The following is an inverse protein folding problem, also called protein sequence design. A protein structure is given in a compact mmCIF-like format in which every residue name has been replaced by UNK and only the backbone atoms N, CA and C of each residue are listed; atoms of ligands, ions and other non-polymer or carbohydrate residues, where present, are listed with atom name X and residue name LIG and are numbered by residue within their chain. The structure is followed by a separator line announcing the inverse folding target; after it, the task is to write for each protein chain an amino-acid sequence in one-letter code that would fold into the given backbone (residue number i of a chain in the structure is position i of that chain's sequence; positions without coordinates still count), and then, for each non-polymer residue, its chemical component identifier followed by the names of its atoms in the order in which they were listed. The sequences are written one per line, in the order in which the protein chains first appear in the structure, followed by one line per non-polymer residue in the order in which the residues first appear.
data_IF_234020705724
#
_entry.id   IF_234020705724
#
_cell.length_a   1.000
_cell.length_b   1.000
_cell.length_c   1.000
_cell.angle_alpha   90.00
_cell.angle_beta   90.00
_cell.angle_gamma   90.00
#
_symmetry.space_group_name_H-M   'P 1'
#
loop_
_entity.id
_entity.type
_entity.pdbx_description
1 polymer ?
#
# COMPACT_ATOMS: atom_id res chain seq x y z
N UNK A 1 -22.11 17.79 -0.10
CA UNK A 1 -21.24 16.46 0.41
C UNK A 1 -20.61 16.18 -0.58
N UNK A 2 -19.13 15.58 -0.05
CA UNK A 2 -18.23 15.07 -0.73
C UNK A 2 -18.94 13.96 -1.31
N UNK A 3 -18.56 14.13 -2.99
CA UNK A 3 -18.43 12.43 -3.75
C UNK A 3 -17.66 11.11 -3.41
N UNK A 4 -18.61 10.63 -3.35
CA UNK A 4 -17.92 8.73 -2.93
C UNK A 4 -16.75 8.32 -3.75
N UNK A 5 -16.06 8.01 -3.22
CA UNK A 5 -14.80 6.99 -3.98
C UNK A 5 -15.52 6.14 -5.06
N UNK A 6 -16.13 5.47 -4.69
CA UNK A 6 -16.88 4.87 -5.56
C UNK A 6 -18.29 5.34 -5.82
N UNK A 7 -18.92 5.23 -7.12
CA UNK A 7 -20.71 5.00 -7.53
C UNK A 7 -21.08 3.33 -6.81
N UNK A 8 -22.18 3.22 -6.25
CA UNK A 8 -22.60 1.70 -6.12
C UNK A 8 -22.42 0.99 -7.46
N UNK A 9 -21.89 -0.22 -7.42
CA UNK A 9 -21.70 -1.01 -8.11
C UNK A 9 -20.28 -0.80 -9.52
N UNK A 10 -19.81 0.39 -9.11
CA UNK A 10 -18.51 0.85 -9.68
C UNK A 10 -17.57 -0.04 -9.61
N UNK A 11 -16.99 -0.72 -11.06
CA UNK A 11 -15.72 -1.41 -11.38
C UNK A 11 -14.61 -0.89 -12.76
N UNK A 12 -13.77 -0.03 -12.05
CA UNK A 12 -12.68 0.38 -12.67
C UNK A 12 -11.45 -0.39 -13.42
N UNK A 13 -11.42 -1.64 -12.85
CA UNK A 13 -10.60 -3.15 -12.99
C UNK A 13 -10.18 -3.17 -14.55
N UNK A 14 -11.27 -3.09 -15.32
CA UNK A 14 -11.60 -3.41 -16.62
C UNK A 14 -10.58 -2.16 -17.62
N UNK A 15 -10.68 -0.99 -17.40
CA UNK A 15 -10.47 0.43 -17.94
C UNK A 15 -8.97 0.64 -17.20
N UNK A 16 -8.50 0.13 -15.96
CA UNK A 16 -7.67 0.65 -15.03
C UNK A 16 -6.39 0.09 -16.50
N UNK A 17 -6.17 -0.89 -16.89
CA UNK A 17 -4.77 -0.58 -17.69
C UNK A 17 -4.10 0.40 -18.50
N UNK A 18 -5.68 1.05 -18.98
CA UNK A 18 -5.73 1.87 -20.35
C UNK A 18 -5.45 3.19 -19.67
N UNK A 19 -6.30 3.36 -18.24
CA UNK A 19 -6.62 4.71 -18.17
C UNK A 19 -4.93 5.57 -18.20
N UNK A 20 -5.54 6.90 -18.30
CA UNK A 20 -4.25 7.71 -18.24
C UNK A 20 -3.87 8.34 -16.88
N UNK A 21 -2.67 8.24 -16.65
CA UNK A 21 -2.01 9.15 -15.17
C UNK A 21 -2.18 10.80 -15.26
N UNK A 22 -3.28 11.21 -14.64
CA UNK A 22 -3.63 12.93 -14.61
C UNK A 22 -2.72 13.27 -13.24
N UNK A 23 -1.39 13.95 -13.55
CA UNK A 23 -0.49 14.57 -12.48
C UNK A 23 -1.29 16.21 -12.86
N UNK A 24 -1.26 16.90 -11.39
CA UNK A 24 -1.44 18.08 -11.74
C UNK A 24 -0.13 18.68 -11.77
N UNK A 25 -0.15 20.33 -12.22
CA UNK A 25 0.99 20.93 -12.44
C UNK A 25 2.28 21.04 -11.35
N UNK A 26 1.38 20.52 -10.29
CA UNK A 26 2.32 21.02 -8.73
C UNK A 26 2.49 20.12 -8.76
N UNK A 27 3.03 18.86 -9.44
CA UNK A 27 3.14 17.36 -8.85
C UNK A 27 2.79 16.88 -7.36
N UNK A 28 1.21 17.04 -6.81
CA UNK A 28 1.44 16.98 -5.69
C UNK A 28 0.39 16.06 -5.61
N UNK A 29 -1.02 16.02 -6.67
CA UNK A 29 -2.21 14.88 -6.62
C UNK A 29 -1.64 13.81 -8.06
N UNK A 30 -1.88 12.72 -8.13
CA UNK A 30 -2.03 11.49 -8.88
C UNK A 30 -3.83 11.30 -9.07
N UNK A 31 -4.33 11.32 -10.11
CA UNK A 31 -5.88 10.89 -10.64
C UNK A 31 -6.13 10.34 -11.56
N UNK A 32 -6.69 9.04 -11.23
CA UNK A 32 -6.78 8.11 -12.45
C UNK A 32 -8.24 7.90 -12.34
N UNK A 33 -8.67 7.82 -13.86
CA UNK A 33 -10.34 7.78 -13.92
C UNK A 33 -11.11 8.98 -13.13
N UNK A 34 -10.42 10.30 -12.57
CA UNK A 34 -11.38 10.81 -11.37
C UNK A 34 -10.84 10.73 -10.07
N UNK A 35 -10.28 9.40 -9.29
CA UNK A 35 -10.22 8.79 -8.15
C UNK A 35 -8.77 9.56 -8.01
N UNK A 36 -8.84 9.81 -6.21
CA UNK A 36 -7.33 10.50 -5.89
C UNK A 36 -6.79 9.23 -5.47
N UNK A 37 -5.96 8.96 -6.28
CA UNK A 37 -4.91 8.10 -6.00
C UNK A 37 -3.55 8.09 -5.06
N UNK A 38 -2.90 9.19 -5.30
CA UNK A 38 -1.80 9.76 -4.52
C UNK A 38 -1.87 11.03 -3.95
N UNK A 39 -1.81 11.48 -3.07
CA UNK A 39 -1.07 12.94 -3.11
C UNK A 39 -0.26 13.18 -1.63
N UNK A 40 0.70 14.28 -2.19
CA UNK A 40 1.91 14.58 -1.61
C UNK A 40 1.30 14.84 -0.20
N UNK A 41 0.50 15.15 0.30
CA UNK A 41 0.59 15.43 1.99
C UNK A 41 1.28 13.92 2.80
N UNK A 42 0.65 12.89 2.17
CA UNK A 42 1.09 11.25 2.66
C UNK A 42 2.83 10.84 3.11
N UNK A 43 3.76 11.99 2.54
CA UNK A 43 5.20 11.48 2.07
C UNK A 43 5.90 10.90 3.74
N UNK A 44 5.14 11.78 4.86
CA UNK A 44 5.71 11.30 6.15
C UNK A 44 5.10 9.73 5.87
N UNK A 45 3.99 9.51 5.97
CA UNK A 45 3.74 7.54 6.14
C UNK A 45 4.08 6.94 5.28
N UNK A 46 4.44 7.25 3.96
CA UNK A 46 5.13 6.72 2.79
C UNK A 46 6.70 6.36 3.32
N UNK A 47 7.57 7.21 3.57
CA UNK A 47 8.39 6.88 4.53
C UNK A 47 8.22 6.24 5.34
N UNK A 48 7.39 5.99 6.76
CA UNK A 48 7.72 4.96 7.08
C UNK A 48 7.07 3.64 6.65
N UNK A 49 6.42 3.83 6.24
CA UNK A 49 6.29 2.32 5.06
C UNK A 49 7.31 1.62 4.34
N UNK A 50 8.46 2.53 3.84
CA UNK A 50 9.41 2.24 2.84
C UNK A 50 10.05 2.03 4.00
N UNK A 51 10.45 2.57 5.39
CA UNK A 51 11.45 1.85 6.05
C UNK A 51 10.57 0.68 6.87
N UNK A 52 10.12 0.61 7.07
CA UNK A 52 9.21 -0.92 7.85
C UNK A 52 9.73 -2.05 6.58
N UNK A 53 9.09 -2.02 5.08
CA UNK A 53 9.61 -2.80 4.18
C UNK A 53 11.31 -2.79 3.78
N UNK A 54 12.01 -1.64 3.97
CA UNK A 54 13.32 -2.01 4.26
C UNK A 54 14.38 -2.96 5.62
N UNK A 55 13.37 -2.60 6.59
CA UNK A 55 14.41 -2.94 7.84
C UNK A 55 15.02 -3.92 8.06
N UNK A 56 14.50 -5.34 7.34
CA UNK A 56 15.33 -6.41 7.20
C UNK A 56 16.26 -6.69 6.66
N UNK A 57 16.96 -5.46 5.58
CA UNK A 57 17.58 -5.63 4.87
C UNK A 57 18.92 -6.01 4.99
N UNK A 58 19.63 -5.58 6.43
CA UNK A 58 20.88 -5.90 6.69
C UNK A 58 21.61 -7.32 7.28
N UNK A 59 20.43 -7.83 7.22
CA UNK A 59 21.57 -9.54 7.97
C UNK A 59 22.20 -10.01 6.55
N UNK A 60 23.43 -10.42 6.77
CA UNK A 60 24.72 -10.82 5.99
C UNK A 60 24.67 -10.42 4.09
N UNK A 61 25.56 -9.76 3.86
CA UNK A 61 26.34 -10.00 2.27
C UNK A 61 25.70 -9.82 1.32
N UNK A 62 23.96 -9.91 1.37
CA UNK A 62 23.27 -10.46 0.73
C UNK A 62 22.41 -9.04 -0.12
N UNK A 63 21.95 -8.56 -1.14
CA UNK A 63 21.38 -7.74 -1.89
C UNK A 63 19.91 -7.98 -0.83
N UNK A 64 19.55 -6.55 -0.41
CA UNK A 64 18.26 -6.37 -0.10
C UNK A 64 17.18 -6.35 -1.13
N UNK A 65 16.22 -7.21 -0.90
CA UNK A 65 15.36 -7.69 -1.77
C UNK A 65 13.63 -7.19 -1.31
N UNK A 66 13.57 -6.20 -2.11
CA UNK A 66 12.06 -5.25 -1.61
C UNK A 66 11.21 -5.31 -2.30
N UNK A 67 9.84 -5.89 -2.56
CA UNK A 67 8.62 -5.70 -3.54
C UNK A 67 8.21 -4.70 -3.06
N UNK A 68 8.08 -3.61 -3.79
CA UNK A 68 6.79 -2.21 -3.88
C UNK A 68 5.77 -2.99 -4.72
N UNK A 69 4.50 -2.96 -4.46
CA UNK A 69 3.38 -3.58 -5.31
C UNK A 69 2.40 -2.23 -5.83
N UNK A 70 2.94 -1.80 -6.88
CA UNK A 70 2.19 -0.41 -7.39
C UNK A 70 1.78 -0.89 -8.65
N UNK A 71 0.43 -0.53 -9.01
CA UNK A 71 -0.78 -0.89 -10.30
C UNK A 71 -0.10 -0.40 -11.16
N UNK A 72 0.41 -0.95 -12.33
CA UNK A 72 1.63 -0.63 -13.12
C UNK A 72 0.64 0.14 -13.99
N UNK A 73 0.77 2.12 -13.51
CA UNK A 73 0.22 2.74 -15.20
C UNK A 73 1.92 2.82 -15.65
N UNK A 74 1.98 3.09 -16.96
CA UNK A 74 2.74 3.39 -17.64
C UNK A 74 3.14 5.18 -16.93
N UNK A 75 4.00 5.14 -15.75
CA UNK A 75 4.41 6.35 -15.83
C UNK A 75 5.62 6.64 -16.33
N UNK A 76 5.03 7.34 -17.42
CA UNK A 76 6.05 8.22 -18.66
C UNK A 76 6.97 9.03 -17.54
N UNK A 77 8.46 8.78 -18.26
CA UNK A 77 9.60 9.40 -17.39
C UNK A 77 9.63 10.53 -17.77
N UNK A 78 8.98 10.92 -16.36
CA UNK A 78 9.76 12.55 -15.93
C UNK A 78 10.68 12.13 -14.85
N UNK A 79 11.62 13.02 -15.01
CA UNK A 79 12.67 12.68 -14.13
C UNK A 79 12.20 12.77 -12.58
N UNK A 80 12.88 11.38 -12.52
CA UNK A 80 12.19 10.91 -10.93
C UNK A 80 12.97 12.22 -10.01
N UNK A 81 11.95 12.60 -8.85
CA UNK A 81 12.38 12.94 -7.40
C UNK A 81 13.96 12.14 -7.20
N UNK A 82 15.15 12.98 -7.51
CA UNK A 82 16.27 12.39 -6.73
C UNK A 82 16.56 11.95 -5.73
N UNK A 83 15.98 10.55 -5.34
CA UNK A 83 16.51 9.95 -4.06
C UNK A 83 17.52 9.52 -3.99
N UNK A 84 18.27 10.28 -3.11
CA UNK A 84 19.85 9.34 -2.87
C UNK A 84 19.78 8.15 -2.95
N UNK A 85 19.55 7.12 -4.08
CA UNK A 85 19.16 6.08 -3.05
C UNK A 85 21.25 5.67 -3.01
N UNK A 86 21.63 4.78 -1.84
CA UNK A 86 22.77 4.33 -2.02
C UNK A 86 23.37 3.25 -3.23
N UNK A 87 24.52 3.67 -3.77
CA UNK A 87 25.01 3.44 -5.11
C UNK A 87 25.46 1.58 -5.32
N UNK A 88 24.27 0.73 -4.42
CA UNK A 88 24.12 -0.39 -4.37
C UNK A 88 22.70 -1.35 -4.48
N UNK A 89 21.82 -0.33 -4.79
CA UNK A 89 20.09 -1.13 -5.05
C UNK A 89 20.26 -1.04 -6.40
N UNK A 90 19.46 -2.41 -6.67
CA UNK A 90 18.80 -2.82 -8.26
C UNK A 90 17.32 -2.68 -8.21
N UNK A 91 17.39 -2.15 -9.38
CA UNK A 91 15.35 -1.88 -8.81
C UNK A 91 15.21 -2.95 -10.36
N UNK A 92 13.87 -3.86 -10.05
CA UNK A 92 13.58 -4.61 -11.55
C UNK A 92 12.37 -4.01 -11.57
N UNK A 93 11.48 -3.25 -12.52
CA UNK A 93 10.64 -3.23 -12.91
C UNK A 93 9.81 -4.49 -13.03
N UNK A 94 8.26 -4.70 -12.88
CA UNK A 94 7.52 -5.50 -13.42
C UNK A 94 6.20 -4.80 -13.83
N UNK A 95 5.70 -4.81 -14.93
CA UNK A 95 4.69 -4.19 -15.69
C UNK A 95 3.66 -4.97 -15.53
N UNK A 96 2.36 -4.78 -15.04
CA UNK A 96 0.86 -5.49 -14.90
C UNK A 96 0.28 -5.32 -13.52
N UNK A 97 -0.84 -5.57 -13.69
CA UNK A 97 -1.59 -6.07 -12.01
C UNK A 97 -0.86 -6.85 -11.14
N UNK A 98 -0.98 -6.69 -9.98
CA UNK A 98 -0.12 -7.41 -9.54
C UNK A 98 -0.81 -9.31 -9.28
N UNK A 99 -2.37 -9.51 -9.53
CA UNK A 99 -2.65 -10.24 -10.00
C UNK A 99 -2.33 -11.32 -10.79
N UNK A 100 -1.93 -10.43 -12.27
CA UNK A 100 -0.71 -11.40 -12.71
C UNK A 100 0.47 -11.31 -12.74
N UNK A 101 0.88 -10.57 -12.08
CA UNK A 101 2.58 -10.62 -12.01
C UNK A 101 3.22 -11.84 -10.55
N UNK A 102 2.65 -11.11 -9.44
CA UNK A 102 2.75 -11.58 -8.30
C UNK A 102 2.66 -13.62 -8.41
N UNK A 103 1.86 -14.22 -9.45
CA UNK A 103 1.98 -15.26 -9.47
C UNK A 103 3.25 -16.17 -9.64
N UNK A 104 3.91 -15.19 -10.83
CA UNK A 104 5.46 -15.28 -11.11
C UNK A 104 6.16 -15.16 -10.72
N UNK A 105 6.20 -14.71 -9.83
CA UNK A 105 7.19 -14.41 -8.61
C UNK A 105 7.83 -15.56 -7.79
N UNK A 106 9.17 -15.86 -7.38
CA UNK A 106 9.16 -17.00 -6.84
C UNK A 106 9.01 -16.72 -4.82
N UNK A 107 8.43 -18.16 -4.59
CA UNK A 107 8.60 -18.24 -2.91
C UNK A 107 9.95 -17.88 -2.42
N UNK A 108 9.76 -17.13 -1.32
CA UNK A 108 10.93 -17.13 -0.12
C UNK A 108 11.72 -15.96 -0.94
N UNK A 109 11.65 -14.95 -1.41
CA UNK A 109 12.42 -13.74 -2.34
C UNK A 109 12.79 -13.00 -1.21
N UNK A 110 11.70 -12.42 -0.90
CA UNK A 110 11.78 -11.04 -0.31
C UNK A 110 12.01 -11.05 0.66
N UNK A 111 12.83 -9.64 1.58
CA UNK A 111 13.09 -9.82 2.82
C UNK A 111 12.13 -9.03 3.27
N UNK A 112 11.65 -7.80 2.36
CA UNK A 112 10.21 -6.95 2.44
C UNK A 112 9.06 -6.78 1.40
N UNK A 113 8.00 -6.69 1.70
CA UNK A 113 6.85 -5.77 1.00
C UNK A 113 6.38 -5.08 1.21
N UNK A 114 6.08 -4.02 0.75
CA UNK A 114 5.21 -2.89 0.79
C UNK A 114 4.01 -3.29 -0.46
N UNK A 115 2.68 -2.97 0.18
CA UNK A 115 2.11 -3.15 -0.49
C UNK A 115 0.79 -1.70 -0.63
N UNK A 116 1.10 -1.28 -1.31
CA UNK A 116 0.21 0.44 -1.38
C UNK A 116 -0.31 0.27 -2.93
N UNK A 117 -1.44 0.01 -3.28
CA UNK A 117 -2.44 0.08 -4.31
C UNK A 117 -3.35 0.46 -3.63
N UNK A 118 -4.29 0.74 -5.05
CA UNK A 118 -6.03 1.33 -5.09
C UNK A 118 -6.88 0.15 -4.98
N UNK A 119 -7.82 0.62 -4.12
CA UNK A 119 -9.13 -0.62 -5.26
C UNK A 119 -9.61 0.13 -6.22
N UNK A 120 -9.68 -1.25 -7.14
CA UNK A 120 -10.66 -0.87 -8.21
C UNK A 120 -12.06 -1.14 -8.07
N UNK A 121 -13.00 -1.35 -7.54
CA UNK A 121 -14.00 -1.44 -7.36
C UNK A 121 -14.65 -1.39 -6.15
N UNK A 122 -16.20 -0.75 -5.89
CA UNK A 122 -16.78 -0.62 -4.85
C UNK A 122 -16.85 -1.57 -4.06
N UNK A 123 -17.28 -3.05 -4.23
CA UNK A 123 -17.41 -4.20 -3.85
C UNK A 123 -15.93 -5.01 -3.72
N UNK A 124 -14.84 -4.59 -3.64
CA UNK A 124 -13.19 -4.47 -2.99
C UNK A 124 -12.88 -3.50 -2.09
N UNK A 125 -13.32 -2.21 -1.96
CA UNK A 125 -13.00 -1.32 -1.80
C UNK A 125 -12.32 -1.54 -0.08
N UNK A 126 -12.99 -2.15 0.86
CA UNK A 126 -12.09 -2.42 1.83
C UNK A 126 -11.57 -3.69 1.90
N UNK A 127 -11.25 -4.37 1.20
CA UNK A 127 -11.04 -6.37 0.92
C UNK A 127 -9.83 -6.04 0.22
N UNK A 128 -9.84 -5.37 -1.59
CA UNK A 128 -8.78 -5.66 -2.31
C UNK A 128 -6.96 -6.18 -1.27
N UNK A 129 -6.42 -5.46 -0.38
CA UNK A 129 -5.18 -5.99 -0.06
C UNK A 129 -5.23 -7.55 0.74
N UNK A 130 -6.50 -7.90 0.69
CA UNK A 130 -6.72 -9.02 1.31
C UNK A 130 -6.49 -10.32 0.70
N UNK A 131 -6.83 -10.17 -0.71
CA UNK A 131 -6.65 -11.09 -2.07
C UNK A 131 -4.86 -11.26 -1.72
N UNK A 132 -4.13 -9.94 -2.49
CA UNK A 132 -2.71 -10.27 -1.80
C UNK A 132 -1.97 -10.50 -0.85
N UNK A 133 -2.72 -10.90 0.22
CA UNK A 133 -2.27 -11.05 1.56
C UNK A 133 -2.03 -12.47 1.70
N UNK A 134 -3.46 -12.90 1.14
CA UNK A 134 -3.89 -14.43 1.51
C UNK A 134 -3.18 -15.48 0.79
N UNK A 135 -3.29 -14.95 -0.74
CA UNK A 135 -2.42 -15.52 -1.78
C UNK A 135 -0.73 -15.38 -1.73
N UNK A 136 -0.08 -14.08 -1.65
CA UNK A 136 1.29 -14.13 -1.92
C UNK A 136 2.01 -13.34 -0.56
N UNK A 137 1.68 -12.73 -0.06
CA UNK A 137 1.97 -11.72 0.74
C UNK A 137 3.01 -12.81 2.03
N UNK A 138 2.51 -13.84 2.56
CA UNK A 138 3.24 -15.53 3.59
C UNK A 138 4.05 -16.00 2.14
N UNK A 139 3.98 -16.36 1.16
CA UNK A 139 4.83 -16.97 0.11
C UNK A 139 5.68 -16.35 -0.69
N UNK A 140 5.88 -14.90 -0.23
CA UNK A 140 6.88 -14.05 -1.24
C UNK A 140 7.84 -13.68 -0.19
N UNK A 141 7.41 -13.81 1.34
CA UNK A 141 8.52 -13.38 1.87
C UNK A 141 9.58 -14.69 2.69
N UNK A 142 10.63 -14.36 2.96
CA UNK A 142 11.60 -15.21 3.60
C UNK A 142 11.06 -15.01 4.46
N UNK A 143 12.10 -16.42 5.59
CA UNK A 143 11.94 -16.25 7.06
C UNK A 143 12.11 -15.12 7.75
N UNK A 144 11.65 -14.45 8.56
CA UNK A 144 12.27 -13.33 9.39
C UNK A 144 11.53 -11.99 8.22
N UNK A 145 11.34 -11.81 7.52
CA UNK A 145 10.61 -11.20 6.07
C UNK A 145 9.85 -10.36 6.83
N UNK A 146 9.71 -9.20 6.29
CA UNK A 146 8.58 -7.91 6.84
C UNK A 146 7.53 -7.69 5.70
N UNK A 147 6.50 -7.37 5.87
CA UNK A 147 5.37 -6.79 5.18
C UNK A 147 4.47 -5.59 5.97
N UNK A 148 4.09 -4.93 5.38
CA UNK A 148 3.72 -3.31 5.50
C UNK A 148 2.68 -3.04 4.60
N UNK A 149 1.60 -2.44 4.52
CA UNK A 149 0.29 -2.15 3.40
C UNK A 149 -0.15 -0.97 3.88
N UNK A 150 -0.80 -0.70 3.37
CA UNK A 150 -1.90 0.83 3.68
C UNK A 150 -3.12 0.25 2.88
N UNK A 151 -4.49 0.98 3.28
CA UNK A 151 -5.64 1.37 2.21
C UNK A 151 -6.36 2.08 3.52
N UNK A 152 -5.93 3.44 2.62
CA UNK A 152 -5.86 4.90 2.85
C UNK A 152 -7.69 5.06 2.76
N UNK A 153 -8.17 4.89 1.52
CA UNK A 153 -9.08 4.60 1.45
C UNK A 153 -10.58 4.21 2.32
N UNK A 154 -10.19 2.83 2.26
CA UNK A 154 -10.05 1.93 3.18
C UNK A 154 -10.48 2.56 4.76
N UNK A 155 -9.27 2.65 5.41
CA UNK A 155 -8.95 3.48 6.91
C UNK A 155 -9.49 4.87 6.83
N UNK A 156 -9.86 5.76 6.27
CA UNK A 156 -10.12 6.63 6.21
C UNK A 156 -11.54 7.26 6.24
N UNK A 157 -12.40 5.84 5.73
CA UNK A 157 -13.98 5.70 5.84
C UNK A 157 -14.52 5.28 6.64
N UNK A 158 -13.30 4.34 7.47
CA UNK A 158 -13.52 3.52 8.61
C UNK A 158 -14.04 4.40 9.84
N UNK A 159 -12.75 5.39 9.98
CA UNK A 159 -12.12 5.88 11.25
C UNK A 159 -13.45 7.59 10.82
N UNK A 160 -13.79 7.89 9.86
CA UNK A 160 -15.30 8.92 9.60
C UNK A 160 -16.53 8.15 10.23
N UNK A 161 -16.53 7.18 10.12
CA UNK A 161 -18.09 6.38 10.23
C UNK A 161 -17.94 5.22 11.75
N UNK A 162 -17.20 4.80 11.77
CA UNK A 162 -17.29 3.73 12.73
C UNK A 162 -16.38 3.68 13.98
N UNK A 163 -15.02 3.80 13.68
CA UNK A 163 -14.15 3.93 14.89
C UNK A 163 -13.53 5.25 14.99
N UNK A 164 -13.05 5.88 16.48
CA UNK A 164 -12.31 6.92 16.74
C UNK A 164 -10.88 6.42 17.17
N UNK A 165 -10.96 5.16 17.13
CA UNK A 165 -9.35 4.75 17.46
C UNK A 165 -8.79 3.92 16.34
N UNK A 166 -7.97 4.48 15.73
CA UNK A 166 -6.82 3.52 15.03
C UNK A 166 -6.64 2.33 15.05
N UNK A 167 -6.20 2.17 15.98
CA UNK A 167 -5.44 0.46 16.56
C UNK A 167 -6.29 -0.49 16.66
N UNK A 168 -7.72 0.47 17.21
CA UNK A 168 -9.24 -0.48 17.50
C UNK A 168 -9.81 -0.75 16.40
N UNK A 169 -9.18 0.29 15.53
CA UNK A 169 -10.24 0.15 14.10
C UNK A 169 -8.91 -1.12 13.28
N UNK A 170 -8.13 -1.26 13.43
CA UNK A 170 -6.56 -2.03 12.71
C UNK A 170 -7.19 -3.58 13.56
N UNK A 171 -7.44 -3.65 14.79
CA UNK A 171 -7.39 -4.79 15.43
C UNK A 171 -8.46 -5.37 14.66
N UNK A 172 -10.26 -4.80 14.82
CA UNK A 172 -11.13 -5.20 14.01
C UNK A 172 -11.32 -5.55 13.03
N UNK A 173 -10.50 -5.00 12.04
CA UNK A 173 -11.32 -5.07 10.45
C UNK A 173 -9.16 -5.81 9.85
N UNK A 174 -8.45 -6.28 10.42
CA UNK A 174 -7.33 -6.11 9.78
C UNK A 174 -7.06 -7.72 9.99
N UNK A 175 -6.62 -7.75 11.05
CA UNK A 175 -6.00 -8.63 11.93
C UNK A 175 -6.23 -10.70 11.55
N UNK A 176 -7.94 -10.65 11.57
CA UNK A 176 -8.28 -11.49 10.98
C UNK A 176 -7.86 -12.36 10.05
N UNK A 177 -7.89 -11.22 8.78
CA UNK A 177 -7.21 -11.81 7.31
C UNK A 177 -5.90 -11.65 7.29
N UNK A 178 -4.99 -11.29 8.09
CA UNK A 178 -3.83 -11.79 8.69
C UNK A 178 -3.21 -12.88 8.98
N UNK A 179 -4.17 -13.36 9.92
CA UNK A 179 -3.99 -14.37 10.82
C UNK A 179 -4.16 -15.68 9.34
N UNK A 180 -5.12 -15.10 8.93
CA UNK A 180 -6.02 -16.33 7.82
C UNK A 180 -4.68 -16.89 6.51
N UNK A 181 -3.76 -15.22 6.79
CA UNK A 181 -2.89 -15.67 5.74
C UNK A 181 -1.63 -16.64 5.83
N UNK A 182 -1.83 -16.91 7.43
CA UNK A 182 -0.68 -17.43 8.21
C UNK A 182 0.30 -16.69 8.95
N UNK A 183 0.22 -15.27 9.38
CA UNK A 183 0.87 -14.97 9.96
C UNK A 183 0.23 -14.98 11.58
N UNK A 184 1.37 -14.96 12.52
CA UNK A 184 1.21 -15.33 14.06
C UNK A 184 1.00 -13.70 14.51
N UNK A 185 -0.28 -13.54 15.35
CA UNK A 185 -0.46 -12.50 15.86
C UNK A 185 0.28 -11.98 16.61
N UNK A 186 1.65 -12.61 17.57
CA UNK A 186 2.44 -12.05 18.32
C UNK A 186 3.50 -11.56 17.39
N UNK A 187 3.60 -11.46 16.27
CA UNK A 187 4.15 -11.29 14.97
C UNK A 187 4.34 -10.09 14.48
N UNK A 188 2.52 -9.47 14.64
CA UNK A 188 1.92 -8.46 14.05
C UNK A 188 2.55 -7.15 14.84
N UNK A 189 2.78 -6.14 14.68
CA UNK A 189 3.13 -5.47 15.38
C UNK A 189 2.73 -4.20 14.46
N UNK A 190 2.69 -2.93 15.37
CA UNK A 190 1.45 -1.30 14.90
C UNK A 190 2.51 -0.52 15.09
N UNK A 191 2.37 0.85 14.13
CA UNK A 191 3.22 1.74 14.82
C UNK A 191 1.81 3.04 14.67
N UNK A 192 1.57 3.81 15.23
CA UNK A 192 0.66 5.12 15.63
C UNK A 192 1.67 6.64 14.91
N UNK A 193 1.47 7.32 13.68
CA UNK A 193 1.95 8.36 14.06
C UNK A 193 1.29 9.76 13.85
N UNK A 194 1.29 10.78 14.13
CA UNK A 194 0.44 11.82 13.58
C UNK A 194 1.35 12.45 12.81
N UNK A 195 -0.45 12.80 11.71
CA UNK A 195 0.13 13.02 10.58
C UNK A 195 -1.67 13.91 10.00
N UNK A 196 -1.95 15.13 10.63
CA UNK A 196 -3.05 15.86 10.13
C UNK A 196 -3.40 16.09 8.27
N UNK A 197 -4.15 15.40 7.96
CA UNK A 197 -4.23 15.62 6.48
C UNK A 197 -4.76 16.93 5.55
N UNK A 198 -4.88 17.41 4.78
CA UNK A 198 -5.27 18.14 4.67
C UNK A 198 -6.88 18.50 4.56
N UNK A 199 -7.51 19.88 5.22
CA UNK A 199 -8.65 20.00 5.25
C UNK A 199 -9.46 19.47 3.90
N UNK A 200 -9.41 19.59 2.90
CA UNK A 200 -9.72 19.64 1.47
C UNK A 200 -9.62 17.36 1.51
N UNK A 201 -8.71 16.78 2.12
CA UNK A 201 -8.60 15.36 1.89
C UNK A 201 -9.85 14.70 1.65
N UNK A 202 -10.66 14.15 0.61
CA UNK A 202 -11.80 13.51 0.10
C UNK A 202 -11.71 12.07 1.13
N UNK A 203 -10.81 11.07 1.09
CA UNK A 203 -10.39 10.24 1.86
C UNK A 203 -9.72 9.64 3.32
N UNK A 204 -9.61 10.67 3.77
CA UNK A 204 -8.85 10.61 5.11
C UNK A 204 -9.38 12.53 5.67
N UNK A 205 -9.46 11.67 7.06
CA UNK A 205 -9.76 12.70 7.74
C UNK A 205 -9.07 13.23 9.40
N UNK A 206 -8.62 11.46 9.50
CA UNK A 206 -7.93 11.07 10.87
C UNK A 206 -6.88 11.67 11.02
N UNK A 207 -6.58 12.46 12.52
CA UNK A 207 -5.25 12.97 12.59
C UNK A 207 -3.94 12.28 13.09
N UNK A 208 -3.96 10.89 12.28
CA UNK A 208 -2.87 10.15 12.93
C UNK A 208 -2.98 9.10 11.60
N UNK A 209 -1.69 8.16 11.45
CA UNK A 209 -1.73 7.36 10.78
C UNK A 209 -1.36 6.07 11.23
N UNK A 210 -1.43 4.81 10.73
CA UNK A 210 -1.21 3.63 11.56
C UNK A 210 -0.29 2.38 10.88
N UNK A 211 1.25 2.33 10.99
CA UNK A 211 2.36 1.58 9.95
C UNK A 211 2.37 0.19 10.76
N UNK A 212 1.46 -0.40 9.98
CA UNK A 212 2.00 -2.14 10.13
C UNK A 212 3.12 -2.66 9.97
N UNK A 213 3.66 -3.88 10.96
CA UNK A 213 4.97 -4.08 10.33
C UNK A 213 4.81 -6.10 10.77
N UNK A 214 4.79 -6.72 9.74
CA UNK A 214 3.66 -8.12 9.69
C UNK A 214 5.27 -9.06 9.85
N UNK A 215 5.71 -9.41 10.54
CA UNK A 215 7.03 -10.47 10.45
C UNK A 215 6.10 -11.95 10.30
N UNK A 216 7.06 -12.42 9.06
CA UNK A 216 7.18 -14.10 9.12
C UNK A 216 8.04 -14.85 9.85
#
# INVERSE_FOLDING_TARGET
MACPIFLEGENCKPSWKEAAAGYNPADTHLEIMGKPVMERWETPFMHALASEAASQGKISSRKCSVASMQRGLDLRPKPRPKFPLPSETFVVPLKGLWEDVAPTLPDEHFNGILYDTYPLSEGTWHTHQFDFIKAHAHRLLKPGGVFTYCNLTSWGDLMKSKYSDIERMFQETQITHLVEAGFETKKIHTTVMDLVPPADCRYYAFPKMIVPAILK
#
